data_IF_987901150061
#
_entry.id   IF_987901150061
#
_cell.length_a   1.000
_cell.length_b   1.000
_cell.length_c   1.000
_cell.angle_alpha   90.00
_cell.angle_beta   90.00
_cell.angle_gamma   90.00
#
_symmetry.space_group_name_H-M   'P 1'
#
loop_
_entity.id
_entity.type
_entity.pdbx_description
1 polymer ?
#
# COMPACT_ATOMS: atom_id res chain seq x y z
N UNK A 1 -23.96 -1.65 14.41
CA UNK A 1 -23.19 -0.88 14.04
C UNK A 1 -21.99 -1.10 13.31
N UNK A 2 -21.85 -0.17 12.20
CA UNK A 2 -20.12 -0.68 11.11
C UNK A 2 -19.23 -0.37 12.29
N UNK A 3 -18.29 -1.93 12.04
CA UNK A 3 -16.86 -1.57 12.86
C UNK A 3 -16.17 -0.75 11.83
N UNK A 4 -15.87 0.35 12.19
CA UNK A 4 -14.84 1.09 11.38
C UNK A 4 -13.35 1.27 12.11
N UNK A 5 -12.51 1.09 10.81
CA UNK A 5 -11.39 1.48 11.41
C UNK A 5 -10.12 2.72 11.06
N UNK A 6 -9.99 3.11 12.06
CA UNK A 6 -8.71 4.48 11.28
C UNK A 6 -7.43 4.07 11.87
N UNK A 7 -6.27 3.74 11.07
CA UNK A 7 -4.96 3.67 10.78
C UNK A 7 -4.40 4.94 10.37
N UNK A 8 -3.44 5.65 11.06
CA UNK A 8 -2.65 6.63 10.67
C UNK A 8 -1.15 5.82 10.34
N UNK A 9 -0.53 5.74 9.41
CA UNK A 9 0.73 5.20 9.36
C UNK A 9 1.92 6.30 8.91
N UNK A 10 2.93 6.53 9.69
CA UNK A 10 4.08 7.43 9.21
C UNK A 10 5.38 6.48 9.13
N UNK A 11 5.77 6.92 7.71
CA UNK A 11 6.57 5.98 6.96
C UNK A 11 7.63 7.37 6.85
N UNK A 12 9.11 6.93 7.06
CA UNK A 12 10.25 7.95 6.47
C UNK A 12 11.23 7.15 5.68
N UNK A 13 12.00 7.66 4.44
CA UNK A 13 12.62 7.31 3.83
C UNK A 13 13.55 7.80 3.21
N UNK A 14 14.70 7.39 2.57
CA UNK A 14 15.32 8.31 2.22
C UNK A 14 15.29 8.41 0.60
N UNK A 15 14.91 9.39 -0.01
CA UNK A 15 14.61 9.99 -1.29
C UNK A 15 13.85 11.42 -1.67
N UNK A 16 13.28 11.38 -2.81
CA UNK A 16 12.76 12.49 -3.23
C UNK A 16 10.99 12.04 -2.99
N UNK A 17 10.14 13.00 -2.91
CA UNK A 17 9.08 12.80 -3.05
C UNK A 17 8.43 12.37 -4.07
N UNK A 18 9.35 12.89 -5.12
CA UNK A 18 8.96 12.44 -6.77
C UNK A 18 9.14 10.96 -7.47
N UNK A 19 10.25 10.73 -6.55
CA UNK A 19 10.20 9.04 -6.46
C UNK A 19 9.38 8.36 -5.94
N UNK A 20 8.68 8.96 -4.54
CA UNK A 20 7.84 7.98 -3.44
C UNK A 20 6.67 8.32 -4.45
N UNK A 21 6.19 9.09 -4.57
CA UNK A 21 4.94 9.66 -5.71
C UNK A 21 5.07 8.18 -6.69
N UNK A 22 5.42 8.41 -7.29
CA UNK A 22 5.96 7.63 -8.96
C UNK A 22 5.96 6.29 -8.46
N UNK A 23 6.66 5.81 -7.62
CA UNK A 23 6.67 4.48 -6.92
C UNK A 23 5.02 3.77 -6.27
N UNK A 24 4.67 4.53 -5.23
CA UNK A 24 3.38 4.72 -4.78
C UNK A 24 2.22 4.92 -5.49
N UNK A 25 2.43 5.41 -6.68
CA UNK A 25 1.29 5.69 -8.01
C UNK A 25 1.11 4.57 -9.16
N UNK A 26 2.14 3.98 -8.76
CA UNK A 26 1.91 2.92 -10.23
C UNK A 26 1.61 1.23 -9.18
N UNK A 27 0.27 1.22 -9.17
CA UNK A 27 0.34 0.31 -8.28
C UNK A 27 0.44 -1.43 -9.26
N UNK A 28 0.75 -1.12 -10.49
CA UNK A 28 0.48 -2.37 -11.28
C UNK A 28 2.05 -3.17 -10.44
N UNK A 29 3.44 -2.26 -10.19
CA UNK A 29 4.30 -2.62 -9.59
C UNK A 29 3.83 -3.58 -8.02
N UNK A 30 3.44 -3.06 -7.55
CA UNK A 30 2.73 -3.39 -6.07
C UNK A 30 3.37 -5.52 -5.42
N UNK A 31 3.28 -6.09 -6.64
CA UNK A 31 3.24 -7.24 -6.73
C UNK A 31 5.01 -7.03 -6.82
N UNK A 32 5.34 -6.60 -7.57
CA UNK A 32 7.06 -6.89 -7.35
C UNK A 32 7.73 -6.58 -6.78
N UNK A 33 7.49 -4.79 -5.66
CA UNK A 33 8.51 -4.55 -4.76
C UNK A 33 7.47 -4.40 -3.78
N UNK A 34 6.17 -5.12 -3.13
CA UNK A 34 5.91 -4.85 -2.24
C UNK A 34 5.28 -6.63 -1.96
N UNK A 35 5.59 -7.71 -2.46
CA UNK A 35 5.27 -9.26 -2.61
C UNK A 35 4.92 -9.37 -0.86
N UNK A 36 4.94 -8.73 0.19
CA UNK A 36 4.52 -9.89 1.25
C UNK A 36 2.96 -9.13 1.31
N UNK A 37 2.18 -7.87 1.06
CA UNK A 37 1.08 -8.02 0.84
C UNK A 37 0.14 -7.99 -0.09
N UNK A 38 0.58 -7.28 -1.11
CA UNK A 38 0.12 -7.37 -2.95
C UNK A 38 0.72 -8.66 -3.49
N UNK A 39 -0.45 -9.48 -3.69
CA UNK A 39 -0.12 -11.07 -4.72
C UNK A 39 -0.63 -11.10 -5.79
N UNK A 40 -1.82 -9.94 -6.22
CA UNK A 40 -2.09 -9.61 -7.82
C UNK A 40 -2.72 -7.97 -7.60
N UNK A 41 -2.11 -7.91 -8.97
CA UNK A 41 -2.60 -6.03 -8.78
C UNK A 41 -3.69 -5.79 -10.50
N UNK A 42 -4.65 -5.55 -10.88
CA UNK A 42 -4.96 -5.41 -12.30
C UNK A 42 -5.68 -4.14 -12.29
N UNK A 43 -5.27 -3.29 -13.09
CA UNK A 43 -6.02 -1.96 -13.57
C UNK A 43 -7.48 -2.28 -14.28
N UNK A 44 -8.62 -1.81 -14.19
CA UNK A 44 -9.70 -2.11 -14.58
C UNK A 44 -10.04 -0.82 -15.29
N UNK A 45 -9.80 0.53 -14.88
CA UNK A 45 -9.72 1.91 -15.48
C UNK A 45 -8.69 2.56 -15.33
N UNK A 46 -7.77 3.20 -16.48
CA UNK A 46 -6.77 3.97 -16.63
C UNK A 46 -6.81 5.54 -15.83
N UNK A 47 -8.14 5.81 -15.93
CA UNK A 47 -7.80 6.80 -15.71
C UNK A 47 -7.12 8.15 -16.45
N UNK A 48 -7.62 9.49 -15.57
CA UNK A 48 -7.11 10.51 -16.38
C UNK A 48 -5.28 10.55 -16.53
N UNK A 49 -4.69 10.35 -18.10
CA UNK A 49 -3.20 10.03 -18.46
C UNK A 49 -2.35 11.29 -17.43
N UNK A 50 -2.92 12.33 -17.06
CA UNK A 50 -2.01 12.89 -16.45
C UNK A 50 -1.98 12.94 -15.16
N UNK A 51 -3.56 13.09 -14.27
CA UNK A 51 -3.17 13.09 -12.91
C UNK A 51 -3.34 11.58 -12.49
N UNK A 52 -3.85 10.39 -12.92
CA UNK A 52 -4.57 9.16 -12.52
C UNK A 52 -6.00 9.15 -12.12
N UNK A 53 -6.51 10.35 -11.88
CA UNK A 53 -7.79 10.66 -11.31
C UNK A 53 -8.71 9.99 -11.64
N UNK A 54 -9.79 9.13 -11.59
CA UNK A 54 -10.68 7.98 -11.91
C UNK A 54 -9.98 6.66 -11.99
N UNK A 55 -8.53 6.58 -12.50
CA UNK A 55 -7.94 5.12 -12.25
C UNK A 55 -8.58 3.97 -11.24
N UNK A 56 -9.48 2.70 -11.59
CA UNK A 56 -9.88 1.57 -10.83
C UNK A 56 -8.94 0.81 -11.14
N UNK A 57 -8.38 0.42 -9.72
CA UNK A 57 -7.36 -0.80 -9.72
C UNK A 57 -7.82 -1.86 -8.84
N UNK A 58 -8.07 -3.24 -9.53
CA UNK A 58 -8.29 -4.40 -8.40
C UNK A 58 -7.16 -4.79 -7.92
N UNK A 59 -7.36 -5.26 -6.89
CA UNK A 59 -6.16 -5.84 -5.57
C UNK A 59 -6.42 -7.07 -4.60
N UNK A 60 -5.72 -8.04 -4.97
CA UNK A 60 -6.00 -9.03 -4.84
C UNK A 60 -4.50 -8.94 -3.48
N UNK A 61 -4.88 -9.25 -1.99
CA UNK A 61 -3.99 -8.67 -0.89
C UNK A 61 -3.72 -9.61 0.25
N UNK A 62 -2.70 -9.80 1.43
CA UNK A 62 -3.02 -10.07 2.31
C UNK A 62 -2.14 -9.84 3.57
N UNK A 63 -2.58 -9.88 4.82
CA UNK A 63 -1.49 -9.57 5.76
C UNK A 63 -0.19 -11.02 6.15
N UNK A 64 0.06 -11.04 7.46
CA UNK A 64 0.31 -12.21 8.17
C UNK A 64 -0.57 -12.88 8.22
N UNK A 65 -2.35 -12.84 8.81
CA UNK A 65 -2.94 -13.77 8.96
C UNK A 65 -3.28 -14.48 7.66
N UNK A 66 -3.89 -16.22 7.89
CA UNK A 66 -4.32 -16.62 7.20
C UNK A 66 -5.11 -16.66 6.57
N UNK A 67 -5.84 -15.08 5.58
CA UNK A 67 -6.57 -15.18 5.05
C UNK A 67 -6.22 -13.92 3.87
N UNK A 68 -6.92 -13.97 2.86
CA UNK A 68 -6.53 -13.38 1.95
C UNK A 68 -8.08 -12.03 1.25
N UNK A 69 -7.49 -10.98 0.95
CA UNK A 69 -8.62 -10.16 0.87
C UNK A 69 -8.66 -9.67 -0.77
N UNK A 70 -9.64 -9.20 -0.95
CA UNK A 70 -10.79 -8.95 -2.70
C UNK A 70 -10.76 -7.82 -2.36
N UNK A 71 -10.39 -6.15 -3.18
CA UNK A 71 -11.26 -4.94 -3.10
C UNK A 71 -10.19 -4.62 -3.93
N UNK A 72 -10.94 -3.21 -4.45
CA UNK A 72 -10.48 -2.09 -5.34
C UNK A 72 -10.33 -0.93 -4.96
N UNK A 73 -9.75 -0.04 -5.76
CA UNK A 73 -9.54 1.63 -5.27
C UNK A 73 -10.13 2.23 -6.55
N UNK A 74 -10.24 3.57 -6.33
CA UNK A 74 -10.30 4.57 -7.28
C UNK A 74 -9.62 5.58 -6.48
N UNK A 75 -9.11 6.12 -7.24
CA UNK A 75 -8.22 7.25 -7.43
C UNK A 75 -9.32 8.46 -7.49
N UNK A 76 -9.50 9.30 -6.18
CA UNK A 76 -10.51 10.53 -6.11
C UNK A 76 -9.66 11.80 -6.54
N UNK A 77 -8.46 12.00 -6.04
CA UNK A 77 -7.94 13.15 -5.79
C UNK A 77 -6.59 12.73 -6.20
N UNK A 78 -5.51 13.64 -7.00
CA UNK A 78 -4.31 13.21 -7.46
C UNK A 78 -2.95 14.62 -6.96
N UNK A 79 -2.45 14.76 -6.42
CA UNK A 79 -1.52 16.13 -6.58
C UNK A 79 0.30 15.78 -6.35
N UNK A 80 0.19 15.36 -7.23
CA UNK A 80 1.70 14.82 -7.49
C UNK A 80 3.07 16.11 -7.18
N UNK A 81 3.75 15.89 -6.45
CA UNK A 81 4.53 14.89 -6.06
C UNK A 81 4.37 14.95 -4.37
N UNK A 82 3.21 15.76 -4.16
CA UNK A 82 2.39 15.66 -2.77
C UNK A 82 1.61 14.41 -2.03
N UNK A 83 0.96 13.89 -2.71
CA UNK A 83 -0.08 12.98 -2.39
C UNK A 83 -1.27 12.58 -3.41
N UNK A 84 -2.51 11.62 -2.79
CA UNK A 84 -3.59 11.33 -3.83
C UNK A 84 -4.58 11.15 -2.26
N UNK A 85 -5.66 10.85 -3.24
CA UNK A 85 -6.78 10.09 -2.35
C UNK A 85 -7.32 9.23 -3.11
N UNK A 86 -7.55 8.15 -2.45
CA UNK A 86 -8.53 6.87 -3.15
C UNK A 86 -9.87 6.58 -2.26
N UNK A 87 -11.34 6.41 -2.89
CA UNK A 87 -12.40 5.52 -2.40
C UNK A 87 -11.48 3.89 -2.66
N UNK A 88 -11.83 2.99 -1.36
CA UNK A 88 -11.96 1.45 -1.25
C UNK A 88 -13.52 0.78 -1.41
N UNK A 89 -13.55 -0.27 -2.46
CA UNK A 89 -14.59 -1.14 -2.74
C UNK A 89 -14.71 -2.65 -2.44
N UNK A 90 -15.00 -2.90 -1.59
CA UNK A 90 -15.07 -4.70 -1.62
C UNK A 90 -14.83 -5.26 -0.53
N UNK A 91 -14.13 -5.89 0.40
CA UNK A 91 -13.89 -6.79 1.10
C UNK A 91 -13.28 -5.50 2.24
N UNK A 92 -13.03 -3.92 2.12
CA UNK A 92 -12.76 -2.87 2.62
C UNK A 92 -13.33 -2.50 2.00
N UNK A 93 -14.13 -1.40 2.62
CA UNK A 93 -14.90 -0.17 2.17
C UNK A 93 -14.29 1.09 3.30
N UNK A 94 -13.96 1.98 2.52
CA UNK A 94 -13.74 3.13 3.01
C UNK A 94 -12.91 4.16 1.81
N UNK A 95 -11.67 5.02 2.83
CA UNK A 95 -11.05 5.76 1.95
C UNK A 95 -9.10 5.97 2.36
N UNK A 96 -8.44 6.13 1.68
CA UNK A 96 -6.99 6.14 1.69
C UNK A 96 -6.79 7.40 1.62
N UNK A 97 -5.37 8.34 2.02
CA UNK A 97 -5.20 9.71 1.52
C UNK A 97 -3.59 9.52 2.01
N UNK A 98 -2.86 9.49 1.21
CA UNK A 98 -1.57 9.09 1.43
C UNK A 98 -1.11 11.14 1.09
N UNK A 99 0.19 11.12 1.82
CA UNK A 99 1.03 12.29 1.67
C UNK A 99 2.18 12.07 1.99
N UNK A 100 2.83 13.08 1.10
CA UNK A 100 4.19 12.83 1.11
C UNK A 100 4.61 14.38 1.09
N UNK A 101 6.10 14.30 1.89
CA UNK A 101 6.35 15.41 2.43
C UNK A 101 7.79 15.36 2.46
N UNK A 102 9.04 16.44 1.82
CA UNK A 102 10.12 16.36 1.35
C UNK A 102 10.46 17.03 2.80
N UNK A 103 11.61 16.43 3.26
CA UNK A 103 12.38 16.65 5.05
C UNK A 103 13.91 16.51 3.97
N UNK A 104 14.93 17.77 3.89
CA UNK A 104 16.10 17.17 3.36
C UNK A 104 15.93 16.10 2.42
N UNK A 105 17.10 15.19 2.59
CA UNK A 105 17.51 13.56 1.61
C UNK A 105 16.31 12.62 2.38
N UNK A 106 15.22 12.80 3.04
CA UNK A 106 14.55 12.21 3.74
C UNK A 106 12.96 12.61 3.01
N UNK A 107 11.86 11.82 2.84
CA UNK A 107 10.44 12.21 2.83
C UNK A 107 9.73 11.25 4.14
N UNK A 108 8.78 12.06 4.56
CA UNK A 108 8.15 11.89 5.88
C UNK A 108 6.35 11.20 5.07
N UNK A 109 5.76 10.36 4.90
CA UNK A 109 4.81 9.74 3.89
C UNK A 109 4.11 9.40 5.26
N UNK A 110 2.81 9.27 5.01
CA UNK A 110 1.45 9.25 5.82
C UNK A 110 0.62 9.11 5.04
N UNK A 111 -0.25 7.84 5.62
CA UNK A 111 -0.89 7.32 5.22
C UNK A 111 -2.37 7.21 5.96
N UNK A 112 -3.46 8.30 6.22
CA UNK A 112 -4.76 7.86 6.63
C UNK A 112 -5.54 6.73 5.92
N UNK A 113 -6.21 6.18 6.68
CA UNK A 113 -6.35 5.02 5.84
C UNK A 113 -7.68 4.50 6.91
N UNK A 114 -9.02 4.78 6.63
CA UNK A 114 -10.04 4.60 7.24
C UNK A 114 -11.29 4.07 6.47
N UNK A 115 -11.54 2.89 7.39
CA UNK A 115 -12.36 1.61 6.29
C UNK A 115 -13.04 0.75 7.69
N UNK A 116 -14.00 0.27 6.71
CA UNK A 116 -14.95 -0.82 7.48
C UNK A 116 -14.73 -2.34 6.51
N UNK A 117 -14.41 -3.04 7.61
CA UNK A 117 -14.12 -4.88 6.83
C UNK A 117 -15.55 -5.09 6.87
N UNK A 118 -15.80 -5.58 5.23
CA UNK A 118 -17.35 -6.09 4.65
C UNK A 118 -16.72 -7.90 5.24
N UNK A 119 -16.09 -7.67 5.07
CA UNK A 119 -15.78 -9.34 5.31
C UNK A 119 -16.72 -10.40 6.35
N UNK A 120 -17.67 -11.00 6.22
CA UNK A 120 -18.30 -11.43 7.57
C UNK A 120 -17.39 -12.18 8.34
N UNK A 121 -16.59 -13.22 8.08
CA UNK A 121 -15.97 -13.82 9.11
C UNK A 121 -15.07 -12.91 9.95
N UNK A 122 -14.52 -11.68 9.81
CA UNK A 122 -14.39 -10.50 10.38
C UNK A 122 -15.18 -9.82 10.83
N UNK A 123 -16.24 -9.41 11.00
CA UNK A 123 -17.43 -9.41 11.22
C UNK A 123 -17.78 -9.84 13.12
N UNK A 124 -18.01 -11.07 13.04
CA UNK A 124 -18.38 -11.72 14.00
C UNK A 124 -17.09 -11.50 14.72
N UNK A 125 -17.42 -11.74 16.40
CA UNK A 125 -16.30 -11.46 17.37
C UNK A 125 -15.12 -10.17 17.31
N UNK A 126 -15.89 -8.69 17.18
CA UNK A 126 -15.41 -7.76 17.01
C UNK A 126 -14.33 -7.43 17.76
N UNK A 127 -14.62 -7.34 19.06
CA UNK A 127 -13.58 -6.58 20.80
C UNK A 127 -11.93 -7.64 20.45
N UNK A 128 -12.22 -8.76 20.74
CA UNK A 128 -11.11 -9.72 20.38
C UNK A 128 -10.56 -9.62 19.06
N UNK A 129 -11.16 -9.24 18.11
CA UNK A 129 -10.10 -9.44 16.60
C UNK A 129 -9.64 -7.74 15.93
N UNK A 130 -9.98 -6.67 17.06
CA UNK A 130 -9.72 -5.68 16.86
C UNK A 130 -8.10 -5.44 16.73
N UNK A 131 -7.80 -5.78 18.38
CA UNK A 131 -5.99 -5.47 18.13
C UNK A 131 -5.35 -6.51 17.06
N UNK A 132 -6.11 -7.81 16.84
CA UNK A 132 -5.10 -8.48 15.93
C UNK A 132 -5.07 -8.23 14.30
N UNK A 133 -6.08 -7.06 14.00
CA UNK A 133 -6.58 -6.85 12.77
C UNK A 133 -5.72 -5.75 12.26
N UNK A 134 -5.77 -4.86 13.68
CA UNK A 134 -4.51 -3.34 13.76
C UNK A 134 -3.43 -4.03 13.55
N UNK A 135 -2.99 -5.10 14.53
CA UNK A 135 -1.50 -5.64 14.29
C UNK A 135 -1.36 -5.90 12.71
N UNK A 136 -2.00 -6.46 12.56
CA UNK A 136 -1.72 -7.03 10.99
C UNK A 136 -1.80 -6.02 10.05
N UNK A 137 -2.51 -5.05 9.99
CA UNK A 137 -2.22 -4.20 9.36
C UNK A 137 -1.25 -3.05 9.78
N UNK A 138 -0.35 -3.14 11.12
CA UNK A 138 0.65 -2.47 11.36
C UNK A 138 2.07 -3.28 11.02
N UNK A 139 1.77 -4.35 10.70
CA UNK A 139 3.05 -5.15 10.34
C UNK A 139 2.52 -5.38 8.47
N UNK A 140 1.72 -5.25 7.94
CA UNK A 140 1.59 -4.60 6.49
C UNK A 140 2.33 -3.31 6.04
N UNK A 141 2.12 -2.78 7.17
CA UNK A 141 2.73 -1.15 6.39
C UNK A 141 4.13 -1.15 7.12
N UNK A 142 4.85 -1.63 7.99
CA UNK A 142 6.11 -2.39 8.31
C UNK A 142 6.70 -2.41 7.07
N UNK A 143 6.74 -4.02 6.39
CA UNK A 143 6.76 -4.61 5.61
C UNK A 143 6.29 -3.71 4.09
N UNK A 144 6.01 -3.10 3.88
CA UNK A 144 5.84 -1.84 3.02
C UNK A 144 6.64 -0.62 2.96
N UNK A 145 7.39 -0.27 3.85
CA UNK A 145 8.21 0.68 4.39
C UNK A 145 9.38 0.12 3.99
N UNK A 146 9.58 -0.77 4.54
CA UNK A 146 10.91 -1.87 4.14
C UNK A 146 11.43 -2.13 2.98
N UNK A 147 10.22 -2.07 2.21
CA UNK A 147 9.86 -2.63 0.62
C UNK A 147 9.86 -1.32 -0.26
N UNK A 148 9.64 -0.37 -0.02
CA UNK A 148 9.73 1.04 -0.54
C UNK A 148 11.21 1.25 -0.61
N UNK A 149 12.44 1.39 0.50
CA UNK A 149 13.43 1.66 0.79
C UNK A 149 14.23 0.85 0.30
N UNK A 150 14.10 -0.39 -0.30
CA UNK A 150 14.77 -1.33 -1.07
C UNK A 150 14.69 -1.14 -2.24
N UNK A 151 13.47 -0.73 -2.70
CA UNK A 151 13.02 -0.38 -4.15
C UNK A 151 13.67 1.01 -4.56
N UNK A 152 13.64 2.18 -4.25
CA UNK A 152 14.21 3.53 -4.01
C UNK A 152 15.60 3.06 -3.76
N UNK A 153 16.11 2.05 -3.63
CA UNK A 153 18.04 1.51 -3.55
C UNK A 153 18.43 1.61 -5.09
N UNK A 154 16.98 -0.04 -5.68
CA UNK A 154 17.57 -0.36 -6.42
C UNK A 154 17.19 0.81 -7.85
N UNK A 155 16.35 1.54 -7.90
CA UNK A 155 16.18 2.64 -9.03
C UNK A 155 17.45 3.62 -8.98
N UNK A 156 17.89 3.72 -7.75
CA UNK A 156 19.49 4.36 -7.70
C UNK A 156 20.49 3.61 -8.01
N UNK A 157 20.52 2.70 -8.09
CA UNK A 157 21.78 2.02 -8.47
C UNK A 157 22.00 1.95 -9.75
N UNK A 158 23.52 2.45 -9.76
CA UNK A 158 24.25 3.34 -11.26
C UNK A 158 24.32 1.79 -12.30
N UNK A 159 24.63 0.62 -11.43
CA UNK A 159 24.82 -0.65 -12.27
C UNK A 159 24.14 -1.83 -11.85
N UNK A 160 24.73 -3.01 -12.93
CA UNK A 160 23.47 -3.88 -12.64
C UNK A 160 24.13 -4.99 -10.87
N UNK A 161 25.24 -4.97 -10.73
CA UNK A 161 25.94 -5.00 -9.53
C UNK A 161 25.44 -4.60 -8.80
N UNK A 162 25.69 -3.27 -8.48
CA UNK A 162 24.92 -2.86 -7.31
C UNK A 162 23.52 -2.75 -6.74
N UNK A 163 22.44 -3.09 -8.45
CA UNK A 163 21.22 -3.05 -8.21
C UNK A 163 20.90 -4.71 -7.49
N UNK A 164 21.84 -5.29 -8.19
CA UNK A 164 21.87 -7.05 -7.67
C UNK A 164 22.30 -7.58 -6.02
N UNK A 165 23.28 -6.47 -5.57
CA UNK A 165 23.27 -6.19 -3.82
C UNK A 165 22.45 -6.22 -3.35
N UNK A 166 21.04 -5.25 -3.73
CA UNK A 166 20.16 -5.06 -2.95
C UNK A 166 19.31 -6.14 -2.64
N UNK A 167 19.29 -6.74 -1.43
CA UNK A 167 18.32 -7.36 -0.88
C UNK A 167 17.09 -7.38 -1.89
N UNK A 168 16.40 -8.71 -2.20
CA UNK A 168 14.83 -8.86 -2.74
C UNK A 168 14.05 -8.30 -1.16
N UNK A 169 12.75 -7.94 -1.26
CA UNK A 169 11.62 -7.13 -0.50
C UNK A 169 11.04 -8.67 -0.06
N UNK A 170 10.66 -8.37 1.16
CA UNK A 170 10.53 -9.08 2.06
C UNK A 170 9.00 -10.15 1.23
N UNK A 171 9.04 -11.37 1.10
CA UNK A 171 7.87 -12.23 0.13
C UNK A 171 6.38 -12.63 1.15
N UNK A 172 5.43 -12.97 0.72
CA UNK A 172 4.26 -13.34 1.52
C UNK A 172 4.50 -14.34 2.39
N UNK A 173 4.18 -13.94 3.91
CA UNK A 173 4.01 -15.73 4.89
C UNK A 173 3.89 -16.87 4.72
N UNK A 174 3.25 -16.68 3.51
CA UNK A 174 2.79 -18.14 3.38
C UNK A 174 2.97 -17.83 1.60
N UNK A 175 3.12 -19.05 0.86
CA UNK A 175 2.80 -19.33 -0.56
C UNK A 175 1.32 -19.91 -0.90
N UNK A 176 0.35 -19.53 -1.54
CA UNK A 176 -0.45 -20.60 -2.19
C UNK A 176 0.10 -21.83 -2.71
N UNK A 177 -0.34 -22.44 -2.33
CA UNK A 177 0.09 -23.69 -3.35
C UNK A 177 -0.96 -23.89 -4.22
#
# INVERSE_FOLDING_TARGET
>A
MATGYAFLTHWRVRGTAQEVSELLSDALQLPRWWPSVYLDVKELAPGDSRTGVGRVIDLYTKGWLPYTLRWQFKVTESNPPHGFKLVAEGDFVGTGVWTFKQDADFVDITYDWRIEVNKRLLRVGTPVFRPIFAANHRWAMARGEQSLELELRRRRARNDAERQAIPAPPGPTFKRR
#
